data_IF_649073130161
#
_entry.id   IF_649073130161
#
_cell.length_a   1.000
_cell.length_b   1.000
_cell.length_c   1.000
_cell.angle_alpha   90.00
_cell.angle_beta   90.00
_cell.angle_gamma   90.00
#
_symmetry.space_group_name_H-M   'P 1'
#
loop_
_entity.id
_entity.type
_entity.pdbx_description
1 polymer ?
#
# COMPACT_ATOMS: atom_id res chain seq x y z
N UNK A 1 31.87 -17.42 -30.89
CA UNK A 1 31.80 -17.31 -29.36
C UNK A 1 30.24 -16.87 -29.38
N UNK A 2 29.52 -17.79 -28.87
CA UNK A 2 27.89 -17.52 -28.54
C UNK A 2 27.79 -16.75 -27.54
N UNK A 3 27.05 -15.84 -26.81
CA UNK A 3 26.99 -15.49 -25.43
C UNK A 3 26.23 -16.57 -24.75
N UNK A 4 26.41 -16.73 -23.81
CA UNK A 4 25.47 -17.70 -22.62
C UNK A 4 24.99 -16.52 -21.92
N UNK A 5 24.19 -15.72 -22.03
CA UNK A 5 23.53 -14.88 -21.12
C UNK A 5 22.20 -15.29 -20.58
N UNK A 6 21.62 -16.03 -20.22
CA UNK A 6 20.17 -16.28 -20.26
C UNK A 6 20.25 -17.35 -19.21
N UNK A 7 20.73 -17.75 -18.26
CA UNK A 7 20.28 -18.38 -17.23
C UNK A 7 20.53 -17.80 -15.89
N UNK A 8 20.64 -16.17 -15.61
CA UNK A 8 19.97 -15.94 -14.26
C UNK A 8 18.69 -16.34 -14.08
N UNK A 9 18.33 -16.88 -12.48
CA UNK A 9 16.85 -16.99 -12.44
C UNK A 9 16.13 -16.15 -12.82
N UNK A 10 15.23 -16.58 -13.80
CA UNK A 10 14.15 -15.68 -14.50
C UNK A 10 13.12 -15.89 -13.19
N UNK A 11 13.12 -15.03 -12.56
CA UNK A 11 12.25 -14.53 -11.67
C UNK A 11 11.04 -13.72 -12.31
N UNK A 12 10.05 -15.28 -12.21
CA UNK A 12 8.72 -14.53 -12.93
C UNK A 12 8.64 -12.94 -12.23
N UNK A 13 9.26 -11.85 -12.80
CA UNK A 13 8.93 -10.78 -11.87
C UNK A 13 7.05 -10.37 -12.12
N UNK A 14 6.66 -11.03 -13.00
CA UNK A 14 4.73 -10.72 -13.52
C UNK A 14 4.27 -12.42 -12.79
N UNK A 15 4.66 -12.96 -12.54
CA UNK A 15 4.07 -13.64 -11.44
C UNK A 15 4.24 -13.79 -9.73
N UNK A 16 5.01 -12.44 -9.29
CA UNK A 16 5.29 -12.07 -8.42
C UNK A 16 4.78 -10.59 -8.35
N UNK A 17 4.24 -9.92 -9.21
CA UNK A 17 3.28 -8.44 -9.60
C UNK A 17 4.84 -8.07 -8.74
N UNK A 18 5.98 -8.06 -9.69
CA UNK A 18 7.14 -6.91 -8.99
C UNK A 18 7.84 -6.52 -10.24
N UNK A 19 7.86 -4.97 -9.70
CA UNK A 19 8.58 -4.12 -10.61
C UNK A 19 10.13 -3.93 -10.82
N UNK A 20 10.77 -4.41 -11.98
CA UNK A 20 12.10 -4.32 -12.02
C UNK A 20 12.90 -3.22 -11.16
N UNK A 21 12.41 -2.10 -11.40
CA UNK A 21 12.93 -1.21 -11.17
C UNK A 21 12.61 -0.47 -9.43
N UNK A 22 10.88 -0.40 -9.57
CA UNK A 22 10.91 -0.27 -8.13
C UNK A 22 10.42 -1.88 -6.70
N UNK A 23 10.63 -2.30 -7.55
CA UNK A 23 10.24 -3.79 -6.36
C UNK A 23 8.85 -4.12 -5.97
N UNK A 24 8.17 -3.61 -4.79
CA UNK A 24 6.71 -4.54 -4.88
C UNK A 24 5.99 -2.79 -4.69
N UNK A 25 6.67 -1.93 -5.49
CA UNK A 25 5.65 -0.92 -5.63
C UNK A 25 5.07 -0.50 -6.69
N UNK A 26 3.51 -0.46 -6.87
CA UNK A 26 2.91 -0.08 -8.05
C UNK A 26 3.65 0.75 -9.07
N UNK A 27 4.34 0.31 -10.24
CA UNK A 27 4.44 1.60 -11.31
C UNK A 27 2.98 2.14 -12.28
N UNK A 28 3.40 3.59 -12.70
CA UNK A 28 2.57 4.45 -12.59
C UNK A 28 1.03 3.89 -12.58
N UNK A 29 0.63 4.16 -11.33
CA UNK A 29 -0.58 3.05 -10.64
C UNK A 29 -1.84 4.94 -11.01
N UNK A 30 -2.89 3.95 -11.86
CA UNK A 30 -3.95 5.05 -12.14
C UNK A 30 -4.50 6.08 -11.02
N UNK A 31 -5.17 6.91 -11.66
CA UNK A 31 -5.54 8.47 -11.20
C UNK A 31 -7.14 8.21 -11.47
N UNK A 32 -7.33 7.44 -12.39
CA UNK A 32 -8.58 7.05 -13.02
C UNK A 32 -9.40 6.04 -13.09
N UNK A 33 -10.60 5.64 -13.45
CA UNK A 33 -11.60 4.64 -13.30
C UNK A 33 -12.62 5.37 -14.37
N UNK A 34 -13.04 3.76 -15.23
CA UNK A 34 -14.04 3.95 -16.43
C UNK A 34 -15.23 4.89 -15.53
N UNK A 35 -16.10 5.62 -15.71
CA UNK A 35 -17.13 6.49 -15.41
C UNK A 35 -18.15 5.69 -14.94
N UNK A 36 -18.31 4.55 -15.04
CA UNK A 36 -19.05 3.93 -14.24
C UNK A 36 -18.86 3.90 -12.46
N UNK A 37 -17.51 3.90 -12.33
CA UNK A 37 -17.11 4.27 -10.79
C UNK A 37 -16.39 5.85 -10.26
N UNK A 38 -17.12 6.83 -11.16
CA UNK A 38 -17.11 8.12 -10.72
C UNK A 38 -17.07 8.53 -9.72
N UNK A 39 -18.31 8.05 -8.78
CA UNK A 39 -18.82 8.34 -7.51
C UNK A 39 -17.66 7.88 -6.62
N UNK A 40 -17.10 6.59 -6.51
CA UNK A 40 -16.02 6.40 -5.28
C UNK A 40 -14.93 7.18 -5.86
N UNK A 41 -14.60 7.87 -6.74
CA UNK A 41 -12.95 8.86 -6.94
C UNK A 41 -13.53 9.82 -6.25
N UNK A 42 -15.10 10.02 -6.71
CA UNK A 42 -14.99 11.55 -6.14
C UNK A 42 -15.18 11.72 -5.11
N UNK A 43 -15.68 10.69 -4.26
CA UNK A 43 -15.53 10.92 -2.54
C UNK A 43 -14.36 10.65 -2.21
N UNK A 44 -13.76 9.98 -2.82
CA UNK A 44 -12.07 9.51 -2.25
C UNK A 44 -11.69 10.91 -2.61
N UNK A 45 -11.21 11.68 -3.65
CA UNK A 45 -10.69 12.71 -3.75
C UNK A 45 -11.25 13.89 -2.62
N UNK A 46 -12.57 13.93 -2.54
CA UNK A 46 -12.76 14.52 -1.14
C UNK A 46 -12.84 14.13 -0.32
N UNK A 47 -12.26 13.30 0.23
CA UNK A 47 -12.51 12.43 1.72
C UNK A 47 -11.99 13.50 2.61
N UNK A 48 -11.00 14.10 2.41
CA UNK A 48 -10.49 14.92 4.01
C UNK A 48 -11.47 16.19 4.40
N UNK A 49 -12.02 16.76 3.26
CA UNK A 49 -12.90 17.48 3.53
C UNK A 49 -14.50 17.44 3.92
N UNK A 50 -15.07 15.53 3.28
CA UNK A 50 -16.22 15.28 3.95
C UNK A 50 -16.10 14.93 5.29
N UNK A 51 -14.75 14.19 5.82
CA UNK A 51 -14.52 13.60 7.29
C UNK A 51 -14.68 15.46 7.99
N UNK A 52 -13.66 15.92 7.78
CA UNK A 52 -13.70 17.04 8.88
C UNK A 52 -15.25 17.79 8.78
N UNK A 53 -16.03 17.86 7.62
CA UNK A 53 -17.66 18.12 7.67
C UNK A 53 -18.55 17.08 8.28
N UNK A 54 -17.99 15.99 8.57
CA UNK A 54 -18.92 15.00 9.10
C UNK A 54 -19.88 15.00 7.74
N UNK A 55 -20.00 14.84 6.54
CA UNK A 55 -20.63 14.60 5.88
C UNK A 55 -20.92 13.14 5.11
N UNK A 56 -19.24 12.72 5.05
CA UNK A 56 -18.88 11.21 4.46
C UNK A 56 -19.79 10.26 4.59
N UNK A 57 -20.12 10.26 5.96
CA UNK A 57 -21.19 8.53 6.25
C UNK A 57 -22.88 9.17 5.46
N UNK A 58 -23.02 10.26 5.49
CA UNK A 58 -24.50 11.06 4.33
C UNK A 58 -24.00 10.36 3.05
N UNK A 59 -23.00 10.89 3.10
CA UNK A 59 -22.54 10.65 0.62
C UNK A 59 -22.69 9.45 0.48
N UNK A 60 -21.71 8.32 1.70
CA UNK A 60 -22.07 7.11 0.93
C UNK A 60 -23.24 6.37 1.36
N UNK A 61 -24.18 6.48 2.61
CA UNK A 61 -25.48 5.79 2.74
C UNK A 61 -26.42 6.41 1.02
N UNK A 62 -25.84 7.63 0.57
CA UNK A 62 -26.54 7.50 -1.03
C UNK A 62 -25.76 7.07 -2.07
N UNK A 63 -24.86 6.52 -1.98
CA UNK A 63 -24.01 5.69 -2.71
C UNK A 63 -24.66 4.34 -3.76
N UNK A 64 -24.43 4.55 -5.10
CA UNK A 64 -25.40 2.96 -5.86
C UNK A 64 -24.32 2.27 -5.52
N UNK A 65 -24.68 0.74 -5.00
CA UNK A 65 -24.17 -0.19 -5.34
C UNK A 65 -23.73 -0.95 -6.74
N UNK A 66 -22.58 -0.32 -6.91
CA UNK A 66 -21.62 -0.52 -8.43
C UNK A 66 -21.08 -1.71 -8.54
N UNK A 67 -21.53 -2.70 -9.51
CA UNK A 67 -20.67 -3.69 -9.57
C UNK A 67 -19.59 -3.55 -10.60
N UNK A 68 -18.46 -4.29 -9.87
CA UNK A 68 -16.89 -4.26 -10.30
C UNK A 68 -16.94 -4.93 -11.39
N UNK A 69 -17.20 -5.50 -11.96
CA UNK A 69 -17.41 -6.43 -13.37
C UNK A 69 -16.23 -5.36 -14.43
N UNK A 70 -17.03 -4.41 -14.84
CA UNK A 70 -16.17 -3.64 -15.69
C UNK A 70 -14.70 -3.01 -15.28
N UNK A 71 -14.33 -3.18 -14.31
CA UNK A 71 -12.66 -3.07 -13.51
C UNK A 71 -12.11 -4.58 -14.48
N UNK A 72 -11.24 -4.11 -15.40
CA UNK A 72 -10.61 -4.98 -16.11
C UNK A 72 -9.13 -5.95 -15.92
N UNK A 73 -8.21 -5.16 -15.34
CA UNK A 73 -7.06 -4.92 -15.33
C UNK A 73 -6.94 -4.79 -13.57
N UNK A 74 -4.87 -5.13 -13.54
CA UNK A 74 -4.55 -5.40 -11.83
C UNK A 74 -4.81 -3.64 -11.74
N UNK A 75 -4.26 -2.54 -12.28
CA UNK A 75 -4.18 -1.57 -11.52
C UNK A 75 -5.42 -0.48 -11.46
N UNK A 76 -6.37 -0.92 -12.36
CA UNK A 76 -7.87 -0.70 -12.29
C UNK A 76 -8.07 -1.13 -10.97
N UNK A 77 -8.04 -2.69 -10.70
CA UNK A 77 -8.49 -3.27 -9.38
C UNK A 77 -7.83 -2.48 -8.23
N UNK A 78 -6.64 -2.53 -8.15
CA UNK A 78 -5.56 -1.62 -6.94
C UNK A 78 -6.49 -0.41 -7.00
N UNK A 79 -6.96 0.43 -7.76
CA UNK A 79 -7.32 1.98 -7.53
C UNK A 79 -8.53 2.13 -7.30
N UNK A 80 -9.86 1.06 -7.70
CA UNK A 80 -10.65 0.85 -7.40
C UNK A 80 -10.31 0.22 -5.70
N UNK A 81 -9.71 -0.64 -5.43
CA UNK A 81 -9.30 -1.06 -3.95
C UNK A 81 -8.82 -0.23 -2.90
N UNK A 82 -8.28 1.29 -3.36
CA UNK A 82 -6.93 2.39 -2.78
C UNK A 82 -8.47 3.19 -2.42
N UNK A 83 -9.27 3.18 -3.34
CA UNK A 83 -10.45 4.37 -3.39
C UNK A 83 -11.26 3.86 -2.27
N UNK A 84 -12.19 2.53 -2.19
CA UNK A 84 -12.89 1.66 -1.48
C UNK A 84 -12.05 1.50 -0.11
N UNK A 85 -11.05 1.50 0.06
CA UNK A 85 -10.23 1.79 1.29
C UNK A 85 -10.19 2.83 2.47
N UNK A 86 -10.03 3.72 0.91
CA UNK A 86 -10.05 4.95 2.06
C UNK A 86 -11.77 5.53 2.56
N UNK A 87 -12.29 5.15 1.54
CA UNK A 87 -13.58 5.74 2.00
C UNK A 87 -14.38 4.80 3.15
N UNK A 88 -13.89 3.54 3.37
CA UNK A 88 -14.45 2.92 4.25
C UNK A 88 -13.44 3.49 5.99
N UNK A 89 -12.17 3.42 5.48
CA UNK A 89 -11.59 3.87 6.85
C UNK A 89 -12.51 5.02 7.36
N UNK A 90 -12.50 6.25 6.57
CA UNK A 90 -12.86 7.41 6.74
C UNK A 90 -14.29 6.94 7.33
N UNK A 91 -14.94 6.67 6.84
CA UNK A 91 -16.86 6.22 7.63
C UNK A 91 -16.67 5.63 8.55
N UNK A 92 -16.02 4.75 8.84
CA UNK A 92 -15.66 4.25 10.23
C UNK A 92 -15.20 4.59 11.40
N UNK A 93 -14.18 5.78 10.46
CA UNK A 93 -13.70 6.48 11.79
C UNK A 93 -14.10 7.58 11.93
N UNK A 94 -14.78 8.52 11.01
CA UNK A 94 -15.48 9.67 10.95
C UNK A 94 -15.27 10.55 12.35
N UNK A 95 -16.46 9.85 12.99
CA UNK A 95 -16.31 10.06 14.74
C UNK A 95 -15.59 9.78 15.65
N UNK A 96 -14.41 9.70 15.22
CA UNK A 96 -13.35 9.56 16.24
C UNK A 96 -13.65 8.01 16.62
N UNK A 97 -13.01 7.44 18.05
CA UNK A 97 -12.35 6.53 18.47
C UNK A 97 -13.98 6.48 19.33
N UNK A 98 -14.68 6.87 19.75
CA UNK A 98 -15.96 7.52 20.54
C UNK A 98 -17.38 6.80 19.58
N UNK A 99 -17.26 6.93 18.38
CA UNK A 99 -18.09 6.82 17.70
C UNK A 99 -18.20 6.31 16.63
N UNK A 100 -17.22 5.13 16.41
CA UNK A 100 -17.01 4.32 15.31
C UNK A 100 -18.03 3.84 14.59
N UNK A 101 -18.26 3.65 13.02
CA UNK A 101 -19.38 2.77 12.46
C UNK A 101 -19.23 1.53 12.53
N UNK A 102 -20.24 0.63 12.81
CA UNK A 102 -20.01 -0.64 13.06
C UNK A 102 -20.56 -1.69 11.77
N UNK A 103 -21.24 -0.71 11.00
CA UNK A 103 -21.75 -0.93 10.01
C UNK A 103 -21.27 -0.99 8.59
N UNK A 104 -20.58 -1.41 7.62
CA UNK A 104 -20.07 -0.74 6.03
C UNK A 104 -21.42 -1.07 5.44
N UNK A 105 -22.16 -0.17 5.17
CA UNK A 105 -23.27 -0.40 3.82
C UNK A 105 -23.15 -1.02 2.84
N UNK A 106 -23.91 -1.50 2.42
CA UNK A 106 -23.65 -2.49 1.19
C UNK A 106 -23.13 -1.61 -0.11
N UNK A 107 -23.62 -0.85 -0.54
CA UNK A 107 -22.65 0.17 -1.23
C UNK A 107 -21.39 0.14 -1.47
N UNK A 108 -20.66 0.04 -0.11
CA UNK A 108 -19.71 -0.08 -0.29
C UNK A 108 -18.70 -1.38 0.52
N UNK A 109 -19.78 -1.68 1.31
CA UNK A 109 -19.10 -3.25 1.68
C UNK A 109 -19.16 -4.37 0.84
N UNK A 110 -19.97 -4.52 -0.37
CA UNK A 110 -20.21 -5.83 -1.35
C UNK A 110 -19.27 -5.14 -2.42
N UNK A 111 -18.98 -3.84 -3.15
CA UNK A 111 -17.90 -3.97 -4.16
C UNK A 111 -16.44 -4.23 -3.80
N UNK A 112 -16.42 -3.70 -2.13
CA UNK A 112 -15.17 -3.57 -1.74
C UNK A 112 -14.73 -5.26 -1.60
N UNK A 113 -15.77 -6.50 -0.95
CA UNK A 113 -15.41 -7.22 -0.97
C UNK A 113 -15.05 -8.23 -2.04
N UNK A 114 -15.68 -8.02 -3.18
CA UNK A 114 -15.72 -8.26 -4.92
C UNK A 114 -13.98 -8.42 -5.02
N UNK A 115 -13.91 -7.01 -4.62
CA UNK A 115 -12.25 -6.17 -5.78
C UNK A 115 -11.69 -6.96 -4.91
N UNK A 116 -11.66 -7.26 -2.98
CA UNK A 116 -10.57 -7.50 -2.17
C UNK A 116 -10.16 -8.93 -2.94
N UNK A 117 -11.29 -10.11 -2.60
CA UNK A 117 -11.05 -10.94 -3.41
C UNK A 117 -10.42 -11.60 -4.51
N UNK A 118 -10.89 -10.56 -6.03
CA UNK A 118 -9.87 -10.34 -6.81
C UNK A 118 -8.43 -10.21 -6.54
N UNK A 119 -8.20 -9.24 -5.85
CA UNK A 119 -6.66 -9.09 -5.70
C UNK A 119 -5.74 -10.41 -5.19
N UNK A 120 -6.96 -11.19 -3.71
CA UNK A 120 -6.68 -11.80 -3.02
C UNK A 120 -5.87 -10.57 -1.78
N UNK A 121 -6.49 -9.69 -1.83
CA UNK A 121 -6.12 -8.65 -0.36
C UNK A 121 -7.61 -8.87 0.80
N UNK A 122 -7.08 -8.49 1.65
CA UNK A 122 -8.53 -8.46 2.54
C UNK A 122 -9.25 -6.93 2.47
N UNK A 123 -10.43 -7.16 2.94
CA UNK A 123 -11.62 -5.87 2.59
C UNK A 123 -11.08 -4.65 3.51
N UNK A 124 -9.93 -4.33 3.78
CA UNK A 124 -9.45 -3.37 5.13
C UNK A 124 -8.31 -2.90 3.95
N UNK A 125 -7.96 -1.09 4.32
CA UNK A 125 -7.42 -0.32 3.62
C UNK A 125 -5.74 -0.77 3.67
N UNK A 126 -4.87 -1.81 3.50
CA UNK A 126 -3.57 -2.15 3.27
C UNK A 126 -2.28 -1.36 3.12
N UNK A 127 -1.21 -1.53 3.66
CA UNK A 127 -0.34 -0.83 3.16
C UNK A 127 0.21 -1.16 1.50
N UNK A 128 -0.14 -1.90 0.90
CA UNK A 128 -0.45 -2.67 -0.31
C UNK A 128 -0.95 -1.73 -0.94
N UNK A 129 -1.97 -0.77 -0.57
CA UNK A 129 -3.26 0.28 -0.73
C UNK A 129 -2.44 1.80 -0.81
N UNK A 130 -2.20 1.85 0.44
CA UNK A 130 -2.17 3.31 1.36
C UNK A 130 -0.19 4.01 1.43
N UNK A 131 0.65 3.06 0.95
CA UNK A 131 2.07 3.35 0.05
C UNK A 131 1.87 2.89 -1.52
N UNK A 132 2.04 1.30 -1.71
CA UNK A 132 2.46 0.87 -2.90
C UNK A 132 1.65 1.34 -4.01
N UNK A 133 0.25 1.94 -3.72
CA UNK A 133 -0.16 2.22 -5.13
C UNK A 133 -0.85 3.51 -4.90
N UNK A 134 -0.71 4.27 -3.26
CA UNK A 134 -1.48 5.62 -3.40
C UNK A 134 0.05 6.93 -3.86
N UNK A 135 0.14 6.90 -5.24
CA UNK A 135 0.92 7.86 -5.57
C UNK A 135 1.44 8.34 -6.77
N UNK A 136 1.56 9.59 -7.50
CA UNK A 136 1.62 9.86 -8.46
C UNK A 136 2.17 11.32 -8.66
N UNK A 137 3.07 10.92 -9.91
CA UNK A 137 3.71 12.77 -10.08
C UNK A 137 2.78 13.64 -10.44
N UNK A 138 3.42 14.89 -10.01
CA UNK A 138 3.04 16.64 -10.31
C UNK A 138 3.48 16.57 -11.68
N UNK A 139 5.00 16.76 -11.78
CA UNK A 139 4.81 16.31 -13.28
C UNK A 139 5.57 15.14 -13.68
N UNK A 140 4.61 14.36 -14.72
CA UNK A 140 4.91 13.16 -15.33
C UNK A 140 6.39 13.20 -16.11
N UNK A 141 7.30 13.75 -16.58
CA UNK A 141 8.39 13.81 -17.17
C UNK A 141 9.68 13.90 -15.80
N UNK A 142 9.30 14.27 -14.88
CA UNK A 142 10.30 14.95 -13.48
C UNK A 142 10.35 13.40 -12.68
N UNK A 143 11.90 13.55 -11.98
CA UNK A 143 11.91 12.46 -11.01
C UNK A 143 11.23 11.86 -9.93
N UNK A 144 11.91 10.71 -9.27
CA UNK A 144 10.83 9.89 -8.61
C UNK A 144 11.32 10.68 -7.02
N UNK A 145 11.22 11.92 -7.40
CA UNK A 145 11.69 12.84 -5.46
C UNK A 145 10.29 12.94 -5.19
N UNK A 146 10.68 13.27 -3.02
CA UNK A 146 9.50 13.62 -2.76
C UNK A 146 8.81 14.92 -2.99
N UNK A 147 9.86 16.02 -3.82
CA UNK A 147 9.06 16.99 -3.91
C UNK A 147 8.15 17.04 -5.64
N UNK A 148 8.43 16.09 -6.30
CA UNK A 148 7.79 16.00 -7.25
C UNK A 148 6.76 14.86 -7.39
N UNK A 149 6.24 14.05 -6.54
CA UNK A 149 5.42 13.10 -6.07
C UNK A 149 4.24 13.63 -4.88
N UNK A 150 3.30 13.00 -4.85
CA UNK A 150 2.16 13.60 -4.44
C UNK A 150 1.49 12.06 -4.38
N UNK A 151 0.33 12.18 -3.34
CA UNK A 151 -0.76 10.67 -3.30
C UNK A 151 -1.93 11.02 -3.97
N UNK A 152 -2.82 9.88 -3.95
CA UNK A 152 -3.97 10.24 -4.95
C UNK A 152 -4.64 10.35 -4.03
N UNK A 153 -4.87 9.38 -3.05
CA UNK A 153 -5.61 10.33 -1.91
C UNK A 153 -5.10 10.35 -0.23
N UNK A 154 -6.01 11.21 0.15
CA UNK A 154 -5.40 11.86 1.57
C UNK A 154 -6.21 11.20 2.68
N UNK A 155 -6.03 11.62 3.93
CA UNK A 155 -6.57 11.28 5.19
C UNK A 155 -6.56 12.86 5.67
N UNK A 156 -7.47 13.75 6.82
CA UNK A 156 -7.14 14.78 7.36
C UNK A 156 -5.58 14.46 7.82
N UNK A 157 -4.74 15.69 8.16
CA UNK A 157 -3.89 15.30 8.99
C UNK A 157 -2.67 16.37 7.80
N UNK A 158 -3.13 16.99 6.58
CA UNK A 158 -2.33 17.80 5.75
C UNK A 158 -0.65 17.53 5.61
N UNK A 159 0.37 17.95 5.48
CA UNK A 159 1.52 17.40 5.02
C UNK A 159 1.57 16.46 5.76
N UNK A 160 1.80 15.90 7.58
CA UNK A 160 2.07 14.92 8.10
C UNK A 160 1.12 13.60 7.59
N UNK A 161 0.27 13.78 6.70
CA UNK A 161 -0.45 12.32 6.23
C UNK A 161 0.43 12.22 4.93
N UNK A 162 0.70 13.44 4.17
CA UNK A 162 1.48 12.97 3.04
C UNK A 162 2.89 12.63 3.26
N UNK A 163 3.76 13.33 4.06
CA UNK A 163 4.73 12.83 4.74
C UNK A 163 4.65 11.46 5.17
N UNK A 164 4.44 10.74 5.90
CA UNK A 164 3.69 9.45 6.16
C UNK A 164 4.08 8.90 4.96
N UNK A 165 3.11 8.39 4.00
CA UNK A 165 2.75 7.44 3.39
C UNK A 165 3.80 7.74 2.44
N UNK A 166 4.42 9.04 2.10
CA UNK A 166 6.03 9.64 1.11
C UNK A 166 6.95 8.85 1.33
N UNK A 167 7.51 9.06 2.90
CA UNK A 167 8.40 8.82 3.54
C UNK A 167 8.14 7.22 3.00
N UNK A 168 7.82 6.77 3.38
CA UNK A 168 7.25 5.00 3.53
C UNK A 168 7.61 4.89 2.69
N UNK A 169 6.45 5.28 1.31
CA UNK A 169 7.04 4.90 -0.05
C UNK A 169 8.65 4.96 -1.14
N UNK A 170 9.66 6.22 -0.30
CA UNK A 170 10.76 6.73 -0.61
C UNK A 170 11.35 5.52 0.16
N UNK A 171 11.02 4.92 1.18
CA UNK A 171 11.71 3.53 1.93
C UNK A 171 11.75 2.08 1.30
N UNK A 172 10.51 2.42 0.88
CA UNK A 172 10.33 1.19 -0.44
C UNK A 172 11.21 1.24 -1.83
N UNK A 173 11.31 2.37 -2.29
CA UNK A 173 12.17 2.16 -3.00
C UNK A 173 13.58 2.28 -3.42
N UNK A 174 14.04 2.98 -1.76
CA UNK A 174 15.29 2.35 -1.07
C UNK A 174 15.78 1.17 -0.66
N UNK A 175 14.14 0.40 -0.79
CA UNK A 175 14.70 -1.16 -0.91
C UNK A 175 14.72 -2.15 -2.05
N UNK A 176 13.94 -1.75 -2.80
CA UNK A 176 14.07 -2.14 -4.20
C UNK A 176 15.71 -2.21 -5.04
N UNK A 177 16.73 -1.63 -4.97
CA UNK A 177 17.62 -1.56 -5.14
C UNK A 177 18.60 -3.11 -4.86
N UNK A 178 18.43 -3.56 -3.28
CA UNK A 178 18.67 -4.42 -2.48
C UNK A 178 17.81 -5.59 -2.99
N UNK A 179 16.34 -5.83 -3.37
CA UNK A 179 16.01 -6.34 -3.96
C UNK A 179 16.14 -6.96 -5.84
N UNK A 180 15.67 -5.98 -6.21
CA UNK A 180 15.49 -6.43 -7.95
C UNK A 180 16.92 -5.96 -9.06
N UNK A 181 16.87 -6.15 -10.43
CA UNK A 181 17.84 -6.23 -11.07
C UNK A 181 18.61 -5.11 -12.06
N UNK A 182 18.11 -3.87 -11.84
CA UNK A 182 18.64 -3.00 -12.93
C UNK A 182 20.13 -3.10 -12.49
N UNK A 183 20.58 -3.24 -13.56
CA UNK A 183 22.12 -2.96 -13.84
C UNK A 183 23.01 -3.78 -13.51
N UNK A 184 22.66 -5.46 -13.71
CA UNK A 184 23.57 -6.56 -13.10
C UNK A 184 24.07 -6.24 -11.66
N UNK A 185 23.35 -5.64 -11.01
CA UNK A 185 24.01 -5.58 -9.65
C UNK A 185 22.49 -6.29 -8.80
N UNK A 186 22.84 -7.40 -8.73
CA UNK A 186 21.61 -8.31 -8.56
C UNK A 186 21.84 -8.05 -6.88
N UNK A 187 20.89 -8.17 -5.74
CA UNK A 187 20.65 -8.14 -4.32
C UNK A 187 20.37 -9.44 -3.76
N UNK A 188 19.02 -9.33 -3.06
CA UNK A 188 18.64 -10.49 -2.73
C UNK A 188 18.68 -11.48 -3.76
N UNK A 189 18.15 -11.17 -4.99
CA UNK A 189 17.87 -11.75 -6.38
C UNK A 189 19.42 -12.43 -6.62
N UNK A 190 20.48 -12.08 -6.61
CA UNK A 190 21.76 -12.49 -7.05
C UNK A 190 22.08 -13.30 -5.38
N UNK A 191 21.97 -13.18 -4.69
CA UNK A 191 22.25 -13.97 -3.17
C UNK A 191 21.51 -15.51 -3.40
N UNK A 192 20.48 -15.28 -4.03
CA UNK A 192 19.16 -16.99 -4.31
C UNK A 192 20.19 -17.56 -5.21
N UNK A 193 20.07 -17.00 -6.72
CA UNK A 193 21.21 -17.20 -7.17
C UNK A 193 22.54 -17.91 -7.24
N UNK A 194 23.43 -17.11 -6.78
CA UNK A 194 24.96 -17.37 -6.23
C UNK A 194 25.09 -18.72 -5.80
N UNK A 195 24.01 -18.70 -4.49
CA UNK A 195 23.54 -19.82 -3.73
C UNK A 195 23.47 -21.13 -4.54
N UNK A 196 22.82 -21.27 -5.71
CA UNK A 196 22.07 -22.36 -6.29
C UNK A 196 23.41 -22.69 -6.79
N UNK A 197 24.08 -21.79 -7.51
CA UNK A 197 25.37 -21.97 -8.40
C UNK A 197 26.93 -22.42 -7.79
N UNK A 198 26.60 -21.97 -6.35
CA UNK A 198 27.92 -22.30 -5.39
C UNK A 198 28.63 -20.80 -5.34
N UNK A 199 28.52 -19.93 -5.78
CA UNK A 199 29.30 -18.96 -6.03
C UNK A 199 29.48 -17.76 -5.05
N UNK A 200 30.52 -18.39 -4.78
CA UNK A 200 30.64 -17.21 -3.38
C UNK A 200 31.28 -15.87 -3.74
N UNK A 201 31.53 -15.28 -5.07
CA UNK A 201 31.84 -13.90 -5.14
C UNK A 201 30.23 -13.62 -5.32
N UNK A 202 29.14 -14.11 -5.86
CA UNK A 202 28.00 -13.30 -6.19
C UNK A 202 27.24 -13.41 -5.04
N UNK A 203 27.40 -13.93 -3.56
CA UNK A 203 27.10 -14.29 -2.47
C UNK A 203 27.09 -12.94 -2.03
N UNK A 204 28.46 -13.07 -2.21
CA UNK A 204 29.26 -11.88 -0.96
C UNK A 204 28.59 -10.63 -1.71
N UNK A 205 28.59 -10.33 -3.48
CA UNK A 205 28.27 -9.06 -3.80
C UNK A 205 26.85 -8.75 -3.71
N UNK A 206 25.94 -9.47 -3.33
CA UNK A 206 24.59 -9.80 -3.60
C UNK A 206 24.53 -8.91 -1.89
N UNK A 207 25.39 -9.30 -1.36
CA UNK A 207 25.07 -9.82 0.13
C UNK A 207 25.44 -8.06 0.63
N UNK A 208 26.37 -7.49 -0.15
CA UNK A 208 27.24 -6.45 -0.18
C UNK A 208 25.47 -5.19 -0.54
N UNK A 209 24.80 -5.65 -1.69
CA UNK A 209 23.76 -4.82 -2.21
C UNK A 209 22.81 -4.39 -1.40
N UNK A 210 22.61 -5.71 -0.38
CA UNK A 210 21.33 -5.74 0.40
C UNK A 210 21.80 -4.94 1.60
N UNK A 211 22.72 -5.15 2.01
CA UNK A 211 23.56 -3.77 3.14
C UNK A 211 23.38 -2.92 2.80
N UNK A 212 23.75 -2.52 1.33
CA UNK A 212 23.69 -0.53 1.16
C UNK A 212 22.26 -0.33 1.08
N UNK A 213 21.00 -0.81 0.75
CA UNK A 213 19.85 -0.97 0.19
C UNK A 213 19.31 -0.67 2.03
N UNK A 214 19.71 -1.64 2.66
CA UNK A 214 19.31 -1.35 4.04
C UNK A 214 19.65 -0.13 4.64
N UNK A 215 21.13 0.19 4.65
CA UNK A 215 21.93 1.47 4.97
C UNK A 215 20.65 2.91 4.35
N UNK A 216 20.60 2.71 3.05
CA UNK A 216 19.54 3.95 2.29
C UNK A 216 18.70 3.77 2.68
N UNK A 217 17.77 2.82 3.10
CA UNK A 217 16.57 2.65 4.17
C UNK A 217 16.60 3.43 5.09
N UNK A 218 17.32 3.41 5.84
CA UNK A 218 17.70 3.64 7.27
C UNK A 218 17.39 5.04 7.49
N UNK A 219 18.92 5.80 6.37
CA UNK A 219 19.19 6.99 6.18
C UNK A 219 17.56 7.93 5.67
N UNK A 220 17.01 6.78 4.58
CA UNK A 220 15.46 7.79 3.99
C UNK A 220 14.32 7.73 5.05
N UNK A 221 14.07 6.51 5.79
CA UNK A 221 13.72 6.58 7.22
C UNK A 221 13.13 8.17 8.11
N UNK A 222 14.90 8.59 7.98
CA UNK A 222 14.95 9.75 8.88
C UNK A 222 14.21 10.90 8.16
N UNK A 223 13.76 11.39 7.43
CA UNK A 223 12.90 12.23 6.93
C UNK A 223 11.82 11.97 7.34
N UNK A 224 11.29 11.16 7.84
CA UNK A 224 10.02 10.72 8.72
C UNK A 224 9.92 12.24 10.11
N UNK A 225 10.78 12.34 10.50
CA UNK A 225 11.28 13.30 11.57
C UNK A 225 10.96 14.80 11.06
N UNK A 226 11.43 15.20 9.71
CA UNK A 226 10.64 16.32 9.17
C UNK A 226 9.24 16.39 8.34
N UNK A 227 8.97 15.53 8.02
CA UNK A 227 7.80 15.85 6.90
C UNK A 227 6.60 15.09 8.31
N UNK A 228 6.85 14.09 9.42
CA UNK A 228 5.62 13.73 9.99
C UNK A 228 5.94 14.27 11.58
N UNK A 229 4.54 15.29 11.53
CA UNK A 229 4.73 16.08 13.23
C UNK A 229 4.03 14.64 14.16
N UNK A 230 4.72 14.37 15.21
CA UNK A 230 4.05 13.34 16.02
C UNK A 230 2.76 13.49 16.54
N UNK A 231 2.64 14.83 16.96
CA UNK A 231 1.01 15.19 17.26
C UNK A 231 -0.25 14.82 16.91
N UNK A 232 0.01 15.13 15.01
CA UNK A 232 -0.77 14.88 14.10
C UNK A 232 -0.39 13.39 13.41
N UNK A 233 0.50 13.17 13.79
CA UNK A 233 0.13 11.48 13.79
C UNK A 233 -0.70 10.58 14.56
N UNK A 234 -0.45 10.77 15.70
CA UNK A 234 -1.04 10.15 16.73
C UNK A 234 -2.64 10.68 17.18
N UNK A 235 -2.22 11.86 16.46
CA UNK A 235 -4.31 12.65 17.19
C UNK A 235 -5.04 12.20 15.94
N UNK A 236 -4.54 12.04 14.81
CA UNK A 236 -5.65 12.39 13.42
C UNK A 236 -4.97 11.08 12.57
N UNK A 237 -3.67 10.97 11.87
CA UNK A 237 -3.60 10.14 11.01
C UNK A 237 -3.95 8.47 11.42
N UNK A 238 -3.41 8.17 12.64
CA UNK A 238 -3.27 7.16 13.34
C UNK A 238 -4.82 6.29 13.42
N UNK A 239 -5.86 7.21 13.51
CA UNK A 239 -7.03 7.04 13.87
C UNK A 239 -7.73 6.23 12.34
N UNK A 240 -7.12 6.51 11.55
CA UNK A 240 -7.55 6.24 10.05
C UNK A 240 -7.05 4.93 10.26
N UNK A 241 -5.84 4.40 10.18
CA UNK A 241 -4.84 3.60 9.89
C UNK A 241 -5.52 2.34 10.81
N UNK A 242 -6.40 2.24 11.63
CA UNK A 242 -6.63 1.44 12.47
C UNK A 242 -7.53 0.84 12.25
N UNK A 243 -7.51 -0.51 12.36
CA UNK A 243 -8.09 -2.03 12.09
C UNK A 243 -9.30 -1.99 13.00
N UNK A 244 -9.52 -3.10 12.99
CA UNK A 244 -10.90 -3.43 13.97
C UNK A 244 -10.85 -5.13 14.50
N UNK A 245 -9.73 -5.53 14.25
CA UNK A 245 -9.13 -6.88 15.11
C UNK A 245 -8.01 -6.43 16.01
N UNK A 246 -8.78 -7.13 16.96
CA UNK A 246 -8.24 -6.79 18.69
C UNK A 246 -8.34 -5.12 18.97
N UNK A 247 -9.66 -4.60 18.55
CA UNK A 247 -9.80 -3.09 18.81
C UNK A 247 -10.76 -2.87 20.06
N UNK A 248 -10.19 -2.40 21.09
CA UNK A 248 -11.35 -2.64 21.81
C UNK A 248 -12.76 -1.38 21.56
N UNK A 249 -12.41 -0.65 20.94
CA UNK A 249 -13.56 0.57 20.20
C UNK A 249 -14.66 -0.31 19.35
N UNK A 250 -13.89 -1.42 18.64
CA UNK A 250 -14.77 -2.37 17.49
C UNK A 250 -14.55 -3.86 18.27
N UNK A 251 -14.86 -4.48 19.13
CA UNK A 251 -14.56 -5.51 20.08
C UNK A 251 -14.92 -7.00 18.84
N UNK A 252 -16.03 -6.65 18.89
CA UNK A 252 -16.94 -7.36 17.60
C UNK A 252 -16.26 -7.61 15.97
N UNK A 253 -15.36 -6.50 15.93
CA UNK A 253 -14.98 -6.04 14.18
C UNK A 253 -16.27 -5.38 13.81
N UNK A 254 -16.31 -5.21 12.08
CA UNK A 254 -17.09 -4.30 11.46
C UNK A 254 -18.25 -5.39 10.80
N UNK A 255 -19.53 -5.02 10.81
CA UNK A 255 -20.39 -5.84 9.76
C UNK A 255 -20.82 -5.41 8.18
N UNK A 256 -19.94 -6.05 7.31
CA UNK A 256 -20.17 -5.72 5.94
C UNK A 256 -21.37 -6.39 5.48
N UNK A 257 -22.27 -5.48 5.47
CA UNK A 257 -23.76 -5.34 4.84
C UNK A 257 -23.78 -5.52 3.11
N UNK A 258 -24.46 -7.06 3.51
CA UNK A 258 -24.38 -7.77 1.89
C UNK A 258 -23.89 -8.86 1.63
N UNK A 259 -22.57 -9.36 2.16
CA UNK A 259 -21.34 -10.16 2.55
C UNK A 259 -21.34 -10.94 3.54
N UNK A 260 -21.56 -10.48 4.30
CA UNK A 260 -21.65 -11.29 6.16
C UNK A 260 -22.41 -10.95 6.89
N UNK A 261 -23.38 -11.75 7.37
CA UNK A 261 -24.05 -12.05 8.50
C UNK A 261 -23.37 -11.61 10.00
N UNK A 262 -22.30 -11.93 10.26
CA UNK A 262 -21.07 -11.38 11.25
C UNK A 262 -20.38 -10.86 10.95
N UNK A 263 -20.10 -9.67 11.97
CA UNK A 263 -19.03 -9.30 11.56
C UNK A 263 -17.73 -9.14 11.48
N UNK A 264 -16.96 -8.85 11.26
CA UNK A 264 -15.25 -9.29 10.11
C UNK A 264 -14.30 -8.80 11.07
N UNK A 265 -13.60 -9.17 11.80
CA UNK A 265 -11.93 -8.60 12.37
C UNK A 265 -10.76 -8.76 11.55
N UNK A 266 -10.31 -7.52 10.81
CA UNK A 266 -9.39 -7.35 10.11
C UNK A 266 -8.55 -6.15 10.56
N UNK A 267 -7.12 -6.51 10.66
CA UNK A 267 -5.44 -5.73 11.11
C UNK A 267 -5.57 -4.65 10.19
N UNK A 268 -5.68 -3.17 10.94
CA UNK A 268 -5.20 -2.29 9.94
C UNK A 268 -3.76 -2.31 9.14
N UNK A 269 -3.51 -0.92 8.40
CA UNK A 269 -2.50 -1.01 7.62
C UNK A 269 -0.82 -0.34 8.93
N UNK A 270 0.05 -1.11 8.56
CA UNK A 270 1.47 -1.13 9.71
C UNK A 270 2.28 -1.24 7.97
N UNK A 271 3.36 -0.94 8.60
CA UNK A 271 5.42 -1.47 7.86
C UNK A 271 5.10 -3.11 7.92
N UNK A 272 4.88 -3.60 8.95
CA UNK A 272 5.11 -5.49 8.80
C UNK A 272 4.58 -5.58 7.51
N UNK A 273 3.44 -4.98 6.94
CA UNK A 273 2.53 -5.66 5.76
C UNK A 273 3.77 -5.54 4.31
N UNK A 274 5.25 -4.40 4.36
CA UNK A 274 6.15 -4.53 3.66
C UNK A 274 6.41 -5.35 3.31
N UNK A 275 6.11 -5.93 1.96
CA UNK A 275 6.73 -7.60 1.49
C UNK A 275 8.40 -7.31 2.06
N UNK A 276 9.08 -5.95 1.16
CA UNK A 276 10.50 -5.54 1.20
C UNK A 276 11.18 -5.90 2.48
N UNK A 277 10.84 -5.90 3.71
CA UNK A 277 11.12 -6.06 5.04
C UNK A 277 11.34 -7.37 5.14
N UNK A 278 10.05 -8.06 4.90
CA UNK A 278 9.89 -9.55 5.46
C UNK A 278 11.08 -10.50 4.27
N UNK A 279 11.04 -9.85 3.39
CA UNK A 279 12.14 -10.50 2.06
C UNK A 279 13.04 -10.64 2.72
N UNK A 280 14.05 -9.49 3.15
CA UNK A 280 15.15 -9.11 3.84
C UNK A 280 15.16 -10.31 4.98
N UNK A 281 14.70 -10.55 5.97
CA UNK A 281 14.40 -11.43 7.00
C UNK A 281 13.99 -13.03 6.91
N UNK A 282 13.45 -12.96 5.82
CA UNK A 282 13.66 -14.44 4.72
C UNK A 282 14.84 -14.86 4.29
N UNK A 283 15.19 -13.77 3.80
CA UNK A 283 16.61 -13.84 2.99
C UNK A 283 17.75 -14.57 3.61
N UNK A 284 17.92 -13.83 5.15
CA UNK A 284 18.74 -13.75 6.27
C UNK A 284 18.64 -14.78 7.04
N UNK A 285 17.62 -15.81 7.13
CA UNK A 285 16.61 -16.51 7.63
C UNK A 285 16.64 -15.95 9.39
N UNK A 286 16.28 -14.66 9.71
CA UNK A 286 16.16 -13.58 10.39
C UNK A 286 14.53 -14.50 11.21
N UNK A 287 14.71 -14.95 12.37
CA UNK A 287 13.82 -15.13 13.23
C UNK A 287 13.15 -14.13 14.21
N UNK A 288 12.18 -13.54 14.67
CA UNK A 288 11.44 -12.60 15.15
C UNK A 288 10.74 -13.45 16.43
N UNK A 289 10.93 -13.66 17.83
CA UNK A 289 10.53 -14.16 18.90
C UNK A 289 8.72 -13.66 19.10
#
# INVERSE_FOLDING_TARGET
>A
METNYRETLQADFDAFDLSEELGFILEEPLTHLPDYYRVWLDLANNLTHLIESRKLRDRVHKMPVLSPHLLSNHRELRLAHLALGFISMGYVWQEGQQAPGQILPKALAWPYWNISRRLGLPPILTYADSVLANWKLKDPTGDMEIGNMDLIFSFPGGESCRGFFMVSLLVEMAASSGITILNFDQGALEVMHAMKVSDLIGIQKGLIKVTQSLKKMKETFQLMHNHVEPAAFHGTLRIFLSGWRDNPMLPRGVLYEGVSNEPISLSGGSAAQSSSIQCFDALLCVQHE
#
